data_IF_285055846419
#
_entry.id   IF_285055846419
#
_cell.length_a   1.000
_cell.length_b   1.000
_cell.length_c   1.000
_cell.angle_alpha   90.00
_cell.angle_beta   90.00
_cell.angle_gamma   90.00
#
_symmetry.space_group_name_H-M   'P 1'
#
loop_
_entity.id
_entity.type
_entity.pdbx_description
1 polymer ?
#
# COMPACT_ATOMS: atom_id res chain seq x y z
N UNK A 1 37.49 -10.15 40.90
CA UNK A 1 36.62 -8.74 40.35
C UNK A 1 37.74 -8.50 38.87
N UNK A 2 37.32 -9.00 38.14
CA UNK A 2 37.13 -7.86 36.81
C UNK A 2 36.59 -6.46 36.95
N UNK A 3 37.53 -5.43 36.87
CA UNK A 3 37.02 -3.94 36.81
C UNK A 3 36.48 -3.79 35.69
N UNK A 4 35.10 -3.93 35.28
CA UNK A 4 35.16 -3.54 34.17
C UNK A 4 34.48 -2.07 34.54
N UNK A 5 34.95 -0.93 33.50
CA UNK A 5 34.45 0.46 33.86
C UNK A 5 33.33 0.65 33.32
N UNK A 6 32.78 0.44 34.45
CA UNK A 6 31.25 0.23 34.17
C UNK A 6 30.13 1.69 33.32
N UNK A 7 31.02 2.95 33.53
CA UNK A 7 30.85 3.80 32.43
C UNK A 7 31.27 3.74 30.99
N UNK A 8 32.04 3.46 31.48
CA UNK A 8 32.47 3.28 29.84
C UNK A 8 32.02 2.13 29.03
N UNK A 9 31.63 1.17 29.54
CA UNK A 9 30.89 0.02 28.89
C UNK A 9 29.89 0.11 28.55
N UNK A 10 28.69 1.36 29.22
CA UNK A 10 27.39 2.03 29.35
C UNK A 10 27.38 3.05 27.70
N UNK A 11 28.71 4.02 27.81
CA UNK A 11 28.90 4.77 26.88
C UNK A 11 29.32 3.86 25.68
N UNK A 12 30.20 3.52 25.74
CA UNK A 12 30.18 1.91 24.39
C UNK A 12 29.21 1.70 23.86
N UNK A 13 28.11 0.80 24.94
CA UNK A 13 26.92 0.18 24.24
C UNK A 13 25.50 1.30 23.78
N UNK A 14 26.00 2.77 23.92
CA UNK A 14 24.53 3.15 23.65
C UNK A 14 25.22 4.12 22.61
N UNK A 15 26.44 4.06 22.05
CA UNK A 15 26.88 4.29 20.84
C UNK A 15 26.83 3.09 19.63
N UNK A 16 26.78 1.83 20.27
CA UNK A 16 26.74 1.30 19.66
C UNK A 16 25.10 0.61 18.75
N UNK A 17 24.53 0.78 20.38
CA UNK A 17 23.03 0.54 20.31
C UNK A 17 22.11 1.76 19.99
N UNK A 18 23.18 2.67 19.15
CA UNK A 18 22.33 3.93 18.60
C UNK A 18 22.10 3.39 17.25
N UNK A 19 22.78 2.14 16.26
CA UNK A 19 22.67 2.08 15.30
C UNK A 19 22.15 0.75 14.98
N UNK A 20 21.06 0.20 14.08
CA UNK A 20 20.05 -0.69 14.13
C UNK A 20 20.37 -2.18 14.04
N UNK A 21 22.00 -2.21 13.41
CA UNK A 21 22.95 -3.71 13.43
C UNK A 21 23.18 -4.27 14.85
N UNK A 22 23.40 -3.28 16.00
CA UNK A 22 23.94 -3.44 16.87
C UNK A 22 23.50 -3.54 18.23
N UNK A 23 21.86 -2.76 18.25
CA UNK A 23 21.07 -2.34 18.98
C UNK A 23 20.56 -3.14 19.51
N UNK A 24 19.92 -5.08 19.35
CA UNK A 24 19.86 -6.21 19.97
C UNK A 24 21.25 -6.23 21.10
N UNK A 25 22.27 -6.37 20.34
CA UNK A 25 23.41 -7.32 21.24
C UNK A 25 23.46 -5.95 22.58
N UNK A 26 23.52 -4.76 21.92
CA UNK A 26 23.74 -3.43 23.18
C UNK A 26 22.80 -3.46 23.48
N UNK A 27 21.15 -3.83 23.83
CA UNK A 27 20.13 -3.48 24.69
C UNK A 27 20.01 -4.79 25.45
N UNK A 28 20.73 -5.99 25.22
CA UNK A 28 20.59 -7.61 25.73
C UNK A 28 21.71 -6.88 26.74
N UNK A 29 22.75 -6.94 26.45
CA UNK A 29 24.22 -6.21 27.05
C UNK A 29 23.62 -5.70 28.64
N UNK A 30 22.97 -4.50 27.98
CA UNK A 30 22.89 -3.13 29.32
C UNK A 30 21.71 -3.71 30.01
N UNK A 31 20.71 -4.55 29.96
CA UNK A 31 19.93 -4.94 30.40
C UNK A 31 20.43 -6.00 31.55
N UNK A 32 21.86 -6.48 31.00
CA UNK A 32 22.44 -7.65 32.41
C UNK A 32 23.33 -6.40 32.82
N UNK A 33 23.59 -5.78 32.79
CA UNK A 33 24.44 -4.77 33.58
C UNK A 33 23.75 -3.41 34.45
N UNK A 34 22.84 -2.80 34.12
CA UNK A 34 21.91 -1.71 34.44
C UNK A 34 20.97 -2.29 35.38
N UNK A 35 21.23 -1.70 36.91
CA UNK A 35 19.73 -1.55 37.30
C UNK A 35 18.73 -1.12 36.56
N UNK A 36 16.92 -2.03 36.52
CA UNK A 36 16.11 -2.09 35.56
C UNK A 36 15.73 -0.68 35.49
N UNK A 37 16.03 0.66 36.89
CA UNK A 37 16.12 2.19 36.09
C UNK A 37 16.68 2.84 35.33
N UNK A 38 17.94 2.51 35.47
CA UNK A 38 18.97 2.87 34.28
C UNK A 38 18.65 2.04 33.00
N UNK A 39 18.33 1.18 33.09
CA UNK A 39 18.16 0.11 31.63
C UNK A 39 17.08 0.91 31.01
N UNK A 40 15.66 1.40 32.06
CA UNK A 40 14.69 1.96 31.33
C UNK A 40 14.90 3.43 30.70
N UNK A 41 15.93 4.12 31.29
CA UNK A 41 16.72 5.39 30.33
C UNK A 41 16.90 5.34 29.69
N UNK A 42 18.04 4.21 29.43
CA UNK A 42 18.92 3.93 28.05
C UNK A 42 18.13 3.26 26.88
N UNK A 43 17.15 2.62 27.31
CA UNK A 43 16.54 1.70 26.49
C UNK A 43 15.50 2.39 25.59
N UNK A 44 15.11 3.61 26.55
CA UNK A 44 14.16 4.56 25.69
C UNK A 44 14.91 5.69 25.03
N UNK A 45 15.96 6.13 25.38
CA UNK A 45 17.23 6.81 24.91
C UNK A 45 17.62 6.31 23.05
N UNK A 46 17.60 4.71 23.34
CA UNK A 46 18.00 3.76 22.39
C UNK A 46 16.85 3.60 21.49
N UNK A 47 15.51 3.70 21.33
CA UNK A 47 14.58 3.10 21.38
C UNK A 47 13.85 4.54 20.69
N UNK A 48 14.32 5.70 20.52
CA UNK A 48 14.17 6.70 20.09
C UNK A 48 14.89 7.44 18.70
N UNK A 49 15.70 6.47 19.15
CA UNK A 49 17.62 7.19 17.95
C UNK A 49 17.24 6.17 16.84
N UNK A 50 16.81 4.60 17.21
CA UNK A 50 16.48 3.37 16.14
C UNK A 50 15.28 3.59 15.33
N UNK A 51 15.46 3.94 14.16
CA UNK A 51 14.20 3.59 13.05
C UNK A 51 13.52 2.14 12.95
N UNK A 52 14.27 1.37 12.33
CA UNK A 52 14.47 0.39 11.51
C UNK A 52 14.29 -1.18 12.55
N UNK A 53 14.89 -1.84 12.64
CA UNK A 53 15.21 -3.29 13.03
C UNK A 53 15.75 -2.85 14.62
N UNK A 54 16.46 -1.84 14.58
CA UNK A 54 17.14 -1.95 16.29
C UNK A 54 15.77 -1.51 17.14
N UNK A 55 15.04 -0.35 16.52
CA UNK A 55 13.21 -0.33 16.99
C UNK A 55 12.59 -1.49 17.87
N UNK A 56 12.53 -2.50 16.67
CA UNK A 56 11.79 -3.59 16.49
C UNK A 56 12.24 -4.52 17.61
N UNK A 57 13.83 -4.95 17.82
CA UNK A 57 14.32 -5.56 18.70
C UNK A 57 14.23 -4.78 20.49
N UNK A 58 13.89 -3.34 20.40
CA UNK A 58 13.87 -2.67 21.29
C UNK A 58 12.41 -2.94 21.81
N UNK A 59 11.36 -2.79 21.33
CA UNK A 59 10.00 -3.35 21.67
C UNK A 59 9.44 -4.55 22.32
N UNK A 60 10.04 -5.27 21.45
CA UNK A 60 10.07 -6.71 21.63
C UNK A 60 10.84 -6.91 23.49
N UNK A 61 11.61 -6.22 23.79
CA UNK A 61 12.64 -5.97 24.98
C UNK A 61 12.10 -4.95 26.01
N UNK A 62 11.28 -4.56 25.77
CA UNK A 62 10.30 -3.56 27.00
C UNK A 62 10.81 -3.49 28.55
N UNK A 63 11.21 -2.70 29.16
CA UNK A 63 11.83 -2.43 30.37
C UNK A 63 9.84 -3.01 30.91
N UNK A 64 10.58 -4.25 32.28
CA UNK A 64 9.48 -4.82 32.73
C UNK A 64 8.05 -4.37 33.75
N UNK A 65 8.45 -2.98 33.67
CA UNK A 65 7.38 -2.07 34.50
C UNK A 65 7.61 -0.40 33.37
N UNK A 66 6.90 -0.69 32.65
CA UNK A 66 7.08 1.09 31.26
C UNK A 66 6.36 1.65 32.55
N UNK A 67 7.10 2.86 33.02
CA UNK A 67 6.53 3.99 33.57
C UNK A 67 5.31 4.79 32.74
N UNK A 68 5.04 6.13 33.01
CA UNK A 68 3.81 6.61 32.44
C UNK A 68 4.27 7.08 31.36
N UNK A 69 5.75 8.05 31.10
CA UNK A 69 6.27 8.35 29.44
C UNK A 69 6.99 7.46 28.58
N UNK A 70 6.80 6.10 29.78
CA UNK A 70 6.81 5.22 28.26
C UNK A 70 6.07 5.00 27.91
N UNK A 71 5.07 4.79 28.80
CA UNK A 71 3.44 4.09 27.93
C UNK A 71 2.83 5.20 26.88
N UNK A 72 2.91 6.97 27.10
CA UNK A 72 2.43 7.92 26.44
C UNK A 72 3.42 7.67 25.01
N UNK A 73 4.89 7.30 24.91
CA UNK A 73 5.80 7.06 24.23
C UNK A 73 5.15 6.10 23.45
N UNK A 74 5.30 5.08 23.52
CA UNK A 74 4.94 3.79 22.80
C UNK A 74 3.30 3.59 22.12
N UNK A 75 2.34 4.46 22.50
CA UNK A 75 1.14 4.86 21.50
C UNK A 75 1.40 5.78 21.20
N UNK A 76 2.15 7.34 21.03
CA UNK A 76 2.58 7.84 19.77
C UNK A 76 3.17 7.74 18.95
N UNK A 77 4.77 7.50 19.27
CA UNK A 77 5.99 7.35 18.51
C UNK A 77 6.24 5.40 18.29
N UNK A 78 6.21 4.56 19.42
CA UNK A 78 6.92 3.44 19.62
C UNK A 78 6.23 2.18 18.53
N UNK A 79 5.26 2.47 18.37
CA UNK A 79 5.17 1.71 17.09
C UNK A 79 5.76 2.06 15.58
N UNK A 80 5.69 3.04 15.44
CA UNK A 80 6.27 3.68 14.45
C UNK A 80 7.80 2.82 13.65
N UNK A 81 8.10 2.17 12.79
CA UNK A 81 8.93 2.17 12.63
C UNK A 81 9.53 2.05 10.61
N UNK A 82 10.83 1.55 10.43
CA UNK A 82 10.76 1.88 8.71
C UNK A 82 10.93 0.07 8.23
N UNK A 83 10.15 -0.69 9.15
CA UNK A 83 9.98 -1.81 8.44
C UNK A 83 8.90 -2.19 7.90
N UNK A 84 8.11 -2.19 9.12
CA UNK A 84 6.55 -3.41 8.95
C UNK A 84 5.69 -2.85 10.54
N UNK A 85 5.47 -2.19 10.59
CA UNK A 85 4.55 -1.16 12.22
C UNK A 85 3.81 -2.55 12.88
N UNK A 86 3.30 -3.42 12.14
CA UNK A 86 2.81 -4.74 12.30
C UNK A 86 3.50 -5.55 13.15
N UNK A 87 5.09 -5.23 13.17
CA UNK A 87 5.89 -5.89 14.46
C UNK A 87 6.13 -5.02 15.68
N UNK A 88 5.32 -3.95 15.89
CA UNK A 88 5.31 -3.64 16.92
C UNK A 88 4.28 -2.82 17.38
N UNK A 89 3.31 -3.17 16.60
CA UNK A 89 1.89 -2.67 16.88
C UNK A 89 1.13 -3.43 18.70
N UNK A 90 0.96 -4.74 18.29
CA UNK A 90 0.91 -5.51 19.98
C UNK A 90 2.07 -5.16 21.07
N UNK A 91 2.47 -5.16 20.97
CA UNK A 91 3.74 -4.84 22.43
C UNK A 91 3.20 -3.16 22.63
N UNK A 92 3.17 -2.16 21.37
CA UNK A 92 2.63 -1.08 22.26
C UNK A 92 1.28 -0.79 22.67
N UNK A 93 0.66 -1.16 22.33
CA UNK A 93 -0.88 -1.76 22.64
C UNK A 93 -1.11 -2.03 23.66
N UNK A 94 -0.46 -3.64 24.08
CA UNK A 94 -0.30 -4.51 25.57
C UNK A 94 0.33 -3.19 26.27
N UNK A 95 1.10 -2.95 26.46
CA UNK A 95 2.47 -2.60 27.11
C UNK A 95 2.29 -1.42 27.38
N UNK A 96 2.07 -0.17 25.77
CA UNK A 96 0.92 1.33 26.32
C UNK A 96 -0.01 1.19 26.96
N UNK A 97 -0.63 0.14 27.08
CA UNK A 97 -2.23 0.35 27.71
C UNK A 97 -3.12 0.98 27.40
N UNK A 98 -3.54 0.78 25.63
CA UNK A 98 -4.06 1.90 25.03
C UNK A 98 -5.60 1.94 25.21
N UNK A 99 -6.20 0.47 25.49
CA UNK A 99 -7.50 0.89 26.36
C UNK A 99 -7.50 1.08 27.22
N UNK A 100 -6.93 1.85 28.55
CA UNK A 100 -6.89 2.61 29.27
C UNK A 100 -6.54 3.84 28.74
N UNK A 101 -5.49 4.17 28.09
CA UNK A 101 -5.15 5.44 27.22
C UNK A 101 -6.74 5.92 26.92
N UNK A 102 -7.03 5.18 25.90
CA UNK A 102 -8.32 6.01 25.25
C UNK A 102 -9.41 5.92 26.16
N UNK A 103 -9.55 5.47 27.20
CA UNK A 103 -10.87 6.12 28.14
C UNK A 103 -10.99 7.09 28.42
N UNK A 104 -9.52 8.52 28.51
CA UNK A 104 -9.47 9.25 29.39
C UNK A 104 -9.93 10.40 27.76
N UNK A 105 -9.08 11.61 28.08
CA UNK A 105 -9.20 12.53 26.92
C UNK A 105 -8.08 12.21 25.88
N UNK A 106 -8.23 11.86 24.76
CA UNK A 106 -7.19 11.91 23.65
C UNK A 106 -7.25 12.90 22.99
N UNK A 107 -5.83 13.51 22.87
CA UNK A 107 -5.32 14.50 21.49
C UNK A 107 -5.25 13.35 20.08
N UNK A 108 -5.10 14.46 19.54
CA UNK A 108 -4.92 14.22 18.16
C UNK A 108 -3.64 13.22 17.70
N UNK A 109 -2.48 13.85 18.65
CA UNK A 109 -1.24 12.69 18.05
C UNK A 109 -1.64 10.88 18.88
N UNK A 110 -2.86 10.82 19.99
CA UNK A 110 -2.52 9.54 20.50
C UNK A 110 -3.76 9.16 19.79
N UNK A 111 -4.86 10.11 19.01
CA UNK A 111 -5.49 9.14 17.87
C UNK A 111 -5.20 8.71 17.16
N UNK A 112 -4.18 9.08 16.42
CA UNK A 112 -3.11 8.89 15.35
C UNK A 112 -2.44 7.57 15.84
N UNK A 113 -2.00 7.70 16.87
CA UNK A 113 -1.09 6.40 17.09
C UNK A 113 -1.88 4.85 17.31
N UNK A 114 -3.45 5.55 18.04
CA UNK A 114 -3.99 4.23 17.87
C UNK A 114 -4.56 3.57 16.76
N UNK A 115 -5.01 4.18 15.74
CA UNK A 115 -5.34 4.37 15.03
C UNK A 115 -3.79 3.54 13.82
N UNK A 116 -3.20 4.00 13.86
CA UNK A 116 -1.55 3.04 13.75
C UNK A 116 -1.68 2.13 13.88
N UNK A 117 -1.78 1.60 15.32
CA UNK A 117 -1.49 0.02 16.34
C UNK A 117 -3.07 -0.22 16.02
N UNK A 118 -3.83 -0.28 16.01
CA UNK A 118 -4.90 -0.96 15.53
C UNK A 118 -4.83 -1.70 13.99
N UNK A 119 -4.87 -0.64 12.96
CA UNK A 119 -4.16 -0.92 11.56
C UNK A 119 -3.07 -2.30 12.01
N UNK A 120 -2.32 -1.82 12.38
CA UNK A 120 -1.41 -3.02 12.45
C UNK A 120 -1.51 -4.40 13.12
N UNK A 121 -2.48 -4.23 13.92
CA UNK A 121 -2.78 -5.70 14.96
C UNK A 121 -4.17 -6.05 13.81
N UNK A 122 -4.76 -5.53 13.22
CA UNK A 122 -5.97 -6.02 12.07
C UNK A 122 -5.23 -6.62 10.89
N UNK A 123 -4.17 -6.05 10.60
CA UNK A 123 -3.43 -7.24 9.75
C UNK A 123 -2.41 -8.20 10.15
N UNK A 124 -2.02 -7.99 11.79
CA UNK A 124 -1.82 -8.55 12.23
C UNK A 124 -0.04 -9.67 11.74
N UNK A 125 0.75 -9.77 10.56
CA UNK A 125 1.61 -10.02 10.46
C UNK A 125 2.82 -8.97 9.42
N UNK A 126 3.68 -9.41 10.39
CA UNK A 126 4.63 -10.79 10.96
C UNK A 126 4.08 -10.78 12.20
N UNK A 127 3.99 -9.59 12.75
CA UNK A 127 3.56 -9.39 14.18
C UNK A 127 2.45 -10.04 15.05
N UNK A 128 2.64 -9.99 16.66
CA UNK A 128 0.79 -10.90 16.43
C UNK A 128 -0.63 -9.88 16.17
N UNK A 129 -1.26 -10.62 16.19
CA UNK A 129 -2.59 -10.13 15.56
C UNK A 129 -3.42 -9.52 16.57
N UNK A 130 -4.36 -9.00 15.97
CA UNK A 130 -5.44 -8.20 17.34
C UNK A 130 -6.62 -9.42 17.87
N UNK A 131 -6.03 -10.32 17.44
CA UNK A 131 -7.11 -11.66 18.73
C UNK A 131 -6.07 -11.97 19.59
N UNK A 132 -5.17 -11.72 19.19
CA UNK A 132 -4.02 -11.96 20.65
C UNK A 132 -3.83 -10.75 21.36
N UNK A 133 -4.78 -9.74 21.43
CA UNK A 133 -4.77 -8.44 22.51
C UNK A 133 -5.88 -8.52 23.49
N UNK A 134 -5.99 -9.02 24.55
CA UNK A 134 -7.43 -9.09 25.19
C UNK A 134 -8.57 -7.91 25.17
N UNK A 135 -8.27 -6.75 24.65
CA UNK A 135 -8.94 -5.43 25.18
C UNK A 135 -9.59 -5.07 23.68
N UNK A 136 -9.38 -5.67 22.82
CA UNK A 136 -9.33 -5.83 21.13
C UNK A 136 -10.86 -4.67 20.77
N UNK A 137 -11.69 -5.39 21.40
CA UNK A 137 -13.31 -4.83 21.10
C UNK A 137 -13.46 -3.42 21.95
N UNK A 138 -13.09 -3.60 23.16
CA UNK A 138 -13.19 -2.44 24.00
C UNK A 138 -12.17 -1.07 23.61
N UNK A 139 -11.12 -1.36 22.83
CA UNK A 139 -9.63 -0.15 21.94
C UNK A 139 -10.68 0.07 21.08
N UNK A 140 -11.37 -0.77 20.47
CA UNK A 140 -11.76 -0.19 19.09
C UNK A 140 -12.98 0.88 19.58
N UNK A 141 -14.29 0.29 20.40
CA UNK A 141 -15.02 1.07 20.92
C UNK A 141 -14.47 2.13 21.59
N UNK A 142 -13.50 2.40 21.97
CA UNK A 142 -13.15 3.48 22.69
C UNK A 142 -12.48 4.28 21.39
N UNK A 143 -11.94 3.96 20.31
CA UNK A 143 -11.52 4.29 19.80
C UNK A 143 -12.00 5.04 18.91
N UNK A 144 -13.63 4.79 18.13
CA UNK A 144 -14.48 4.94 17.18
C UNK A 144 -15.45 5.59 18.27
N UNK A 145 -15.08 5.99 19.29
CA UNK A 145 -15.94 7.24 19.98
C UNK A 145 -15.72 8.50 19.95
N UNK A 146 -13.91 8.49 19.75
CA UNK A 146 -13.40 9.61 19.60
C UNK A 146 -13.21 10.30 18.39
N UNK A 147 -13.85 9.52 17.39
CA UNK A 147 -14.23 9.47 15.89
C UNK A 147 -15.40 10.35 15.32
N UNK A 148 -16.33 9.56 16.25
CA UNK A 148 -17.70 9.88 16.21
C UNK A 148 -17.96 11.33 16.19
N UNK A 149 -17.68 12.41 17.30
CA UNK A 149 -18.04 13.50 16.65
C UNK A 149 -17.55 14.82 15.69
N UNK A 150 -16.74 13.69 14.90
CA UNK A 150 -16.10 14.70 13.55
C UNK A 150 -15.33 15.68 13.65
N UNK A 151 -14.88 16.13 14.87
CA UNK A 151 -13.78 16.88 15.24
C UNK A 151 -12.42 16.52 14.67
N UNK A 152 -11.95 15.17 14.54
CA UNK A 152 -10.71 14.43 14.31
C UNK A 152 -10.87 13.56 13.05
N UNK A 153 -11.82 14.42 12.74
CA UNK A 153 -11.91 13.78 11.07
C UNK A 153 -11.11 13.48 10.44
N UNK A 154 -10.27 12.76 9.71
CA UNK A 154 -8.92 12.25 8.70
C UNK A 154 -9.36 11.01 8.05
N UNK A 155 -8.88 11.04 6.89
CA UNK A 155 -9.29 10.07 6.01
C UNK A 155 -8.11 8.25 6.50
N UNK A 156 -7.48 8.23 7.61
CA UNK A 156 -6.68 7.42 8.13
C UNK A 156 -7.93 6.93 9.01
N UNK A 157 -8.82 7.91 10.10
CA UNK A 157 -9.79 7.39 10.89
C UNK A 157 -10.63 6.74 10.05
N UNK A 158 -11.17 7.08 8.99
CA UNK A 158 -12.14 6.16 8.45
C UNK A 158 -11.60 4.74 7.64
N UNK A 159 -10.52 4.92 7.30
CA UNK A 159 -10.25 3.61 7.25
C UNK A 159 -9.83 2.58 7.90
N UNK A 160 -9.29 2.84 9.13
CA UNK A 160 -9.60 2.04 10.45
C UNK A 160 -11.12 2.08 10.71
N UNK A 161 -11.63 2.95 10.86
CA UNK A 161 -13.49 2.36 11.33
C UNK A 161 -13.58 1.42 10.21
N UNK A 162 -13.16 1.63 8.86
CA UNK A 162 -13.76 0.63 8.16
C UNK A 162 -12.73 -0.45 8.28
N UNK A 163 -11.89 -0.70 8.76
CA UNK A 163 -11.43 -2.40 8.93
C UNK A 163 -12.10 -3.01 9.95
N UNK A 164 -12.37 -1.80 11.29
CA UNK A 164 -12.68 -2.64 12.45
C UNK A 164 -14.13 -3.23 12.24
N UNK A 165 -15.05 -2.07 10.97
CA UNK A 165 -16.53 -2.90 10.74
C UNK A 165 -16.45 -3.89 10.15
N UNK A 166 -14.99 -4.36 9.45
CA UNK A 166 -15.07 -5.59 8.55
C UNK A 166 -14.80 -6.92 9.74
N UNK A 167 -13.80 -6.39 10.47
CA UNK A 167 -13.61 -7.51 12.15
C UNK A 167 -14.66 -7.44 12.88
N UNK A 168 -15.91 -6.27 12.99
CA UNK A 168 -17.24 -6.92 13.67
C UNK A 168 -17.82 -7.99 13.15
N UNK A 169 -17.83 -8.28 11.95
CA UNK A 169 -18.52 -8.97 11.44
C UNK A 169 -18.41 -10.65 11.16
N UNK A 170 -17.08 -10.38 11.79
CA UNK A 170 -15.86 -11.86 12.24
C UNK A 170 -16.80 -12.38 13.52
N UNK A 171 -17.68 -13.10 13.96
CA UNK A 171 -18.43 -14.13 15.02
C UNK A 171 -17.05 -14.53 16.14
N UNK A 172 -15.78 -14.38 15.33
CA UNK A 172 -14.84 -14.96 16.60
C UNK A 172 -14.16 -14.12 17.12
N UNK A 173 -14.17 -12.09 16.72
CA UNK A 173 -14.13 -11.29 17.01
C UNK A 173 -14.20 -11.00 18.80
N UNK A 174 -15.67 -10.92 18.72
CA UNK A 174 -15.99 -10.37 19.93
C UNK A 174 -17.59 -10.91 20.00
N UNK A 175 -18.60 -10.77 21.12
CA UNK A 175 -19.80 -10.96 21.70
C UNK A 175 -20.74 -10.26 20.29
N UNK A 176 -21.69 -10.70 20.79
CA UNK A 176 -22.86 -10.50 19.71
C UNK A 176 -23.02 -8.66 20.09
N UNK A 177 -23.10 -8.58 21.29
CA UNK A 177 -23.37 -7.09 21.88
C UNK A 177 -22.44 -6.27 21.76
N UNK A 178 -21.14 -6.40 21.69
CA UNK A 178 -19.96 -6.07 21.02
C UNK A 178 -19.71 -5.70 19.88
N UNK A 179 -20.39 -6.84 18.49
CA UNK A 179 -20.10 -6.79 17.23
C UNK A 179 -21.22 -5.34 16.86
N UNK A 180 -22.74 -5.78 17.34
CA UNK A 180 -23.67 -4.79 17.25
C UNK A 180 -23.03 -3.36 17.51
N UNK A 181 -22.30 -3.20 18.72
CA UNK A 181 -22.22 -1.58 18.55
C UNK A 181 -20.90 -1.06 18.22
N UNK A 182 -20.12 -2.09 17.71
CA UNK A 182 -18.86 -1.70 16.83
C UNK A 182 -19.57 -1.83 15.44
N UNK A 183 -20.51 -2.17 15.03
CA UNK A 183 -20.84 -1.87 13.66
C UNK A 183 -21.78 -0.80 13.75
N UNK A 184 -22.55 -0.61 14.81
CA UNK A 184 -23.26 1.10 14.81
C UNK A 184 -22.53 2.08 14.66
N UNK A 185 -21.27 2.05 15.52
CA UNK A 185 -20.17 2.93 15.14
C UNK A 185 -19.84 3.54 14.05
N UNK A 186 -19.05 2.42 13.38
CA UNK A 186 -18.87 2.37 12.45
C UNK A 186 -19.34 3.04 11.13
N UNK A 187 -21.11 2.66 11.26
CA UNK A 187 -22.19 2.93 10.19
C UNK A 187 -22.31 4.71 10.21
N UNK A 188 -22.20 5.32 11.96
CA UNK A 188 -22.03 6.39 12.02
C UNK A 188 -21.32 7.29 11.55
N UNK A 189 -19.93 7.15 11.69
CA UNK A 189 -18.47 7.27 11.22
C UNK A 189 -18.73 7.61 10.26
N UNK A 190 -19.12 6.78 8.52
CA UNK A 190 -19.29 6.28 7.67
C UNK A 190 -19.96 7.41 7.27
N UNK A 191 -21.01 7.92 7.74
CA UNK A 191 -22.24 8.80 7.42
C UNK A 191 -21.81 10.06 8.13
N UNK A 192 -20.67 10.44 8.69
CA UNK A 192 -20.10 11.64 8.86
C UNK A 192 -20.28 12.91 8.12
N UNK A 193 -20.27 13.98 7.91
CA UNK A 193 -20.98 14.76 6.29
C UNK A 193 -19.17 15.35 6.15
N UNK A 194 -18.11 15.20 6.87
CA UNK A 194 -16.50 15.42 6.38
C UNK A 194 -15.93 15.10 5.51
N UNK A 195 -16.54 13.52 4.85
CA UNK A 195 -16.25 12.88 3.83
C UNK A 195 -15.36 13.10 2.88
N UNK A 196 -16.70 14.00 2.09
CA UNK A 196 -16.22 14.50 1.03
C UNK A 196 -15.34 15.62 0.59
N UNK A 197 -14.92 16.28 1.73
CA UNK A 197 -14.37 17.41 1.53
C UNK A 197 -12.92 16.93 2.05
N UNK A 198 -12.69 16.11 2.66
CA UNK A 198 -11.73 15.46 3.04
C UNK A 198 -10.85 14.70 1.88
N UNK A 199 -11.84 13.50 1.56
CA UNK A 199 -11.59 13.18 0.39
C UNK A 199 -11.21 14.01 -1.11
N UNK A 200 -11.83 14.64 -1.50
CA UNK A 200 -11.68 15.97 -2.05
C UNK A 200 -10.20 16.41 -1.73
N UNK A 201 -9.79 17.35 -0.49
CA UNK A 201 -8.69 17.81 -0.54
C UNK A 201 -7.25 16.76 0.02
N UNK A 202 -7.55 15.55 -0.18
CA UNK A 202 -6.60 13.98 -0.34
C UNK A 202 -6.48 13.90 -1.58
N UNK A 203 -7.08 13.76 -2.73
CA UNK A 203 -7.13 13.63 -4.01
C UNK A 203 -6.15 15.13 -4.31
N UNK A 204 -5.76 15.83 -3.95
CA UNK A 204 -5.16 17.06 -4.30
C UNK A 204 -4.11 17.14 -3.21
N UNK A 205 -3.23 15.91 -2.62
CA UNK A 205 -2.96 16.13 -1.27
C UNK A 205 -1.39 15.92 -1.31
N UNK A 206 -0.11 16.18 -1.17
CA UNK A 206 1.14 15.77 -1.49
C UNK A 206 1.51 14.37 -1.74
N UNK A 207 1.61 13.80 0.00
CA UNK A 207 1.76 12.92 0.77
C UNK A 207 1.00 11.79 -0.46
N UNK A 208 1.78 10.84 -0.75
CA UNK A 208 1.36 9.49 -1.71
C UNK A 208 0.36 8.49 -0.82
N UNK A 209 0.68 8.14 0.57
CA UNK A 209 -0.40 7.41 0.97
C UNK A 209 -1.52 8.48 1.43
N UNK A 210 -1.54 9.51 1.41
CA UNK A 210 -3.08 10.14 1.78
C UNK A 210 -3.69 10.09 0.58
N UNK A 211 -3.02 10.37 -0.43
CA UNK A 211 -3.53 9.93 -2.03
C UNK A 211 -3.91 8.94 -2.36
N UNK A 212 -3.41 8.00 -2.34
CA UNK A 212 -3.77 6.73 -1.88
C UNK A 212 -4.93 6.32 -1.47
N UNK A 213 -4.93 6.86 0.10
CA UNK A 213 -6.22 6.41 0.34
C UNK A 213 -7.26 7.29 -0.11
N UNK A 214 -7.58 8.43 -0.42
CA UNK A 214 -8.17 9.30 -0.74
C UNK A 214 -8.95 8.71 -2.00
N UNK A 215 -8.04 8.18 -3.00
CA UNK A 215 -8.27 7.56 -4.36
C UNK A 215 -9.53 6.18 -4.28
N UNK A 216 -8.51 6.01 -3.42
CA UNK A 216 -9.93 4.64 -2.43
C UNK A 216 -11.11 4.71 -2.26
N UNK A 217 -11.21 5.97 -1.23
CA UNK A 217 -12.34 6.28 -0.62
C UNK A 217 -13.18 7.15 -1.96
N UNK A 218 -12.69 7.45 -2.80
CA UNK A 218 -13.46 8.27 -3.56
C UNK A 218 -14.23 7.26 -4.90
N UNK A 219 -13.71 6.37 -4.75
CA UNK A 219 -14.17 5.05 -5.63
C UNK A 219 -15.07 4.38 -4.65
N UNK A 220 -15.18 3.96 -3.58
CA UNK A 220 -15.58 3.31 -2.63
C UNK A 220 -17.14 4.30 -2.68
N UNK A 221 -17.22 5.44 -2.76
CA UNK A 221 -18.41 6.05 -2.26
C UNK A 221 -19.53 6.47 -3.99
N UNK A 222 -18.87 5.84 -5.11
CA UNK A 222 -18.95 5.70 -6.41
C UNK A 222 -18.89 7.26 -6.79
N UNK A 223 -17.82 8.06 -6.44
CA UNK A 223 -16.72 9.54 -7.20
C UNK A 223 -15.41 8.99 -8.37
N UNK A 224 -15.80 9.62 -9.30
CA UNK A 224 -14.18 9.41 -10.29
C UNK A 224 -13.37 10.46 -9.43
N UNK A 225 -12.16 9.60 -9.68
CA UNK A 225 -10.45 10.12 -9.45
C UNK A 225 -10.28 10.42 -10.33
N UNK A 226 -10.67 10.18 -11.93
CA UNK A 226 -9.85 10.32 -12.83
C UNK A 226 -8.81 11.65 -12.96
N UNK A 227 -9.72 12.66 -13.38
CA UNK A 227 -9.36 13.66 -13.07
C UNK A 227 -8.15 14.34 -11.96
N UNK A 228 -8.26 14.03 -11.00
CA UNK A 228 -7.03 14.18 -10.02
C UNK A 228 -6.09 13.14 -10.14
N UNK A 229 -6.11 11.98 -10.63
CA UNK A 229 -5.03 11.32 -10.96
C UNK A 229 -4.70 11.90 -11.95
N UNK A 230 -5.36 11.83 -12.94
CA UNK A 230 -4.31 12.71 -14.90
C UNK A 230 -3.60 13.91 -14.45
N UNK A 231 -4.74 14.73 -13.27
CA UNK A 231 -3.47 16.36 -12.85
C UNK A 231 -2.37 15.82 -11.69
N UNK A 232 -2.54 14.84 -11.18
CA UNK A 232 -1.10 14.13 -10.41
C UNK A 232 -0.48 13.82 -11.22
N UNK A 233 -0.92 12.94 -12.16
CA UNK A 233 0.30 12.77 -13.21
C UNK A 233 1.31 13.77 -14.06
N UNK A 234 0.32 14.60 -14.37
CA UNK A 234 0.97 15.40 -15.01
C UNK A 234 1.87 16.72 -14.37
N UNK A 235 1.52 16.56 -13.47
CA UNK A 235 2.51 17.83 -12.32
C UNK A 235 3.69 16.87 -12.24
N UNK A 236 3.26 15.54 -11.54
CA UNK A 236 5.01 14.83 -11.21
C UNK A 236 5.49 14.17 -11.88
N UNK A 237 5.29 13.65 -13.10
CA UNK A 237 5.47 11.80 -13.74
C UNK A 237 5.22 10.73 -13.14
N UNK A 238 4.39 10.92 -12.43
CA UNK A 238 4.53 9.30 -11.17
C UNK A 238 3.97 8.12 -11.91
N UNK A 239 5.22 7.23 -12.53
CA UNK A 239 4.96 6.28 -13.77
C UNK A 239 4.40 5.34 -12.60
N UNK A 240 4.19 5.24 -11.71
CA UNK A 240 2.90 4.30 -11.01
C UNK A 240 1.49 4.64 -11.56
N UNK A 241 1.10 5.31 -11.72
CA UNK A 241 -0.01 5.91 -11.34
C UNK A 241 -0.94 5.49 -13.20
N UNK A 242 -0.20 4.80 -14.12
CA UNK A 242 -0.53 4.15 -15.13
C UNK A 242 -1.96 3.10 -14.99
N UNK A 243 -1.56 2.72 -14.04
CA UNK A 243 -2.69 1.51 -13.81
C UNK A 243 -4.14 2.08 -13.18
N UNK A 244 -3.69 3.20 -12.21
CA UNK A 244 -4.80 3.70 -12.06
C UNK A 244 -5.70 4.65 -12.91
N UNK A 245 -4.97 5.55 -13.93
CA UNK A 245 -5.28 5.91 -14.95
C UNK A 245 -6.78 5.44 -16.01
N UNK A 246 -5.65 3.71 -16.25
CA UNK A 246 -7.05 3.02 -16.90
C UNK A 246 -8.20 2.22 -16.01
N UNK A 247 -8.20 2.36 -14.81
CA UNK A 247 -9.06 1.85 -14.16
C UNK A 247 -10.21 3.17 -14.26
N UNK A 248 -11.12 3.27 -15.08
CA UNK A 248 -12.32 4.28 -15.72
C UNK A 248 -12.73 3.17 -16.84
N UNK A 249 -14.51 3.67 -16.69
CA UNK A 249 -15.37 3.29 -18.24
C UNK A 249 -14.90 4.26 -19.27
N UNK A 250 -14.76 5.34 -18.86
CA UNK A 250 -14.80 6.39 -19.79
C UNK A 250 -14.07 6.37 -21.31
N UNK A 251 -14.71 6.23 -22.32
CA UNK A 251 -13.46 6.21 -23.71
C UNK A 251 -13.00 7.46 -23.64
N UNK A 252 -12.98 8.68 -23.20
CA UNK A 252 -12.30 9.68 -23.71
C UNK A 252 -11.22 10.00 -22.53
N UNK A 253 -11.60 9.49 -21.70
CA UNK A 253 -10.36 8.93 -20.69
C UNK A 253 -9.39 8.55 -20.63
N UNK A 254 -9.44 7.33 -21.92
CA UNK A 254 -8.81 6.58 -22.18
C UNK A 254 -8.18 6.73 -23.53
N UNK A 255 -8.71 7.79 -24.36
CA UNK A 255 -8.35 8.46 -25.26
C UNK A 255 -6.57 9.33 -25.00
N UNK A 256 -7.51 9.92 -23.88
CA UNK A 256 -6.20 10.83 -22.99
C UNK A 256 -5.07 10.03 -22.56
N UNK A 257 -5.21 8.81 -21.84
CA UNK A 257 -4.26 8.22 -21.36
C UNK A 257 -3.52 7.02 -22.59
N UNK A 258 -3.98 7.36 -24.24
CA UNK A 258 -3.35 6.52 -25.19
C UNK A 258 -2.37 8.03 -25.57
N UNK A 259 -2.92 9.24 -26.24
CA UNK A 259 -1.95 10.28 -26.49
C UNK A 259 -1.11 10.69 -25.59
N UNK A 260 -1.28 10.40 -24.11
CA UNK A 260 0.14 10.47 -23.10
C UNK A 260 0.96 9.61 -23.40
N UNK A 261 0.61 8.60 -23.36
CA UNK A 261 1.70 7.51 -23.64
C UNK A 261 2.58 7.41 -24.66
N UNK A 262 1.65 7.84 -25.98
CA UNK A 262 2.37 7.78 -27.43
C UNK A 262 3.30 8.92 -27.35
N UNK A 263 3.19 10.06 -26.27
CA UNK A 263 4.07 11.40 -26.40
C UNK A 263 5.16 10.80 -25.46
N UNK A 264 5.07 10.30 -24.82
CA UNK A 264 5.63 10.11 -23.59
C UNK A 264 6.89 8.39 -23.48
N UNK A 265 6.16 7.86 -23.98
CA UNK A 265 7.12 6.61 -24.22
C UNK A 265 7.75 6.28 -25.09
N UNK A 266 9.30 5.73 -24.71
CA UNK A 266 10.06 5.61 -26.34
C UNK A 266 9.49 4.50 -27.11
N UNK A 267 7.95 4.54 -27.76
CA UNK A 267 7.52 3.46 -28.26
C UNK A 267 8.74 2.70 -29.32
N UNK A 268 9.21 3.24 -29.62
CA UNK A 268 10.45 2.30 -30.76
C UNK A 268 11.71 1.86 -30.09
N UNK A 269 12.08 2.22 -28.61
CA UNK A 269 12.69 1.51 -27.73
C UNK A 269 11.94 -0.02 -27.70
N UNK A 270 10.83 0.59 -27.34
CA UNK A 270 9.76 -0.66 -26.80
C UNK A 270 9.90 -1.64 -27.66
N UNK A 271 9.21 -1.54 -28.99
CA UNK A 271 9.51 -2.34 -30.64
C UNK A 271 10.55 -2.46 -30.82
N UNK A 272 11.56 -3.10 -29.65
CA UNK A 272 13.09 -3.68 -30.36
C UNK A 272 12.87 -5.13 -30.84
N UNK A 273 12.10 -5.76 -31.09
CA UNK A 273 11.70 -6.63 -31.31
C UNK A 273 11.33 -8.09 -30.42
N UNK A 274 10.67 -9.14 -30.49
CA UNK A 274 10.24 -9.75 -29.56
C UNK A 274 11.29 -10.88 -29.58
N UNK A 275 11.27 -11.53 -28.35
CA UNK A 275 12.19 -12.37 -27.20
C UNK A 275 11.32 -12.79 -25.76
N UNK A 276 12.16 -13.88 -25.55
CA UNK A 276 11.25 -13.96 -24.34
C UNK A 276 11.67 -13.80 -22.97
N UNK A 277 11.64 -12.63 -22.87
CA UNK A 277 11.73 -11.76 -21.81
C UNK A 277 10.92 -11.30 -21.09
N UNK A 278 11.38 -11.51 -19.31
CA UNK A 278 10.16 -11.38 -18.50
C UNK A 278 10.01 -10.04 -18.30
N UNK A 279 11.21 -9.18 -18.55
CA UNK A 279 10.33 -7.47 -18.01
C UNK A 279 11.00 -7.28 -16.96
N UNK A 280 11.62 -7.50 -16.25
CA UNK A 280 11.84 -7.85 -14.92
C UNK A 280 13.57 -6.51 -14.43
N UNK A 281 12.96 -5.44 -14.12
CA UNK A 281 14.16 -4.33 -13.71
C UNK A 281 13.74 -3.09 -14.40
N UNK A 282 14.69 -2.26 -14.04
CA UNK A 282 14.55 -0.41 -14.14
C UNK A 282 14.42 -0.42 -15.73
N UNK A 283 15.25 -1.47 -16.27
CA UNK A 283 15.57 -0.89 -17.95
C UNK A 283 14.22 -1.47 -18.86
N UNK A 284 13.10 -2.22 -18.15
CA UNK A 284 11.74 -2.34 -18.38
C UNK A 284 10.53 -1.53 -18.08
N UNK A 285 10.81 -0.19 -16.81
CA UNK A 285 9.98 -0.07 -16.64
C UNK A 285 8.92 1.45 -17.80
N UNK A 286 9.69 1.18 -18.90
CA UNK A 286 8.57 1.84 -20.22
C UNK A 286 8.03 0.45 -20.30
N UNK A 287 8.27 -0.69 -20.46
CA UNK A 287 7.53 -1.89 -20.60
C UNK A 287 6.51 -2.17 -19.67
N UNK A 288 6.70 -1.86 -18.57
CA UNK A 288 5.97 -2.20 -17.25
C UNK A 288 4.26 -0.96 -17.17
N UNK A 289 4.93 0.16 -17.97
CA UNK A 289 3.78 1.12 -18.04
C UNK A 289 3.53 0.94 -19.78
N UNK A 290 3.49 0.18 -20.45
CA UNK A 290 2.83 0.13 -21.77
C UNK A 290 2.14 -1.24 -21.17
N UNK A 291 2.83 -2.15 -20.39
CA UNK A 291 1.76 -3.15 -19.98
C UNK A 291 0.36 -3.14 -19.56
N UNK A 292 0.55 -1.97 -18.55
CA UNK A 292 -1.24 -1.78 -17.44
C UNK A 292 -1.54 -1.03 -18.62
N UNK A 293 -1.61 -0.22 -19.44
CA UNK A 293 -2.37 0.31 -20.81
C UNK A 293 -2.33 -1.00 -21.49
N UNK A 294 -2.33 -1.60 -22.23
CA UNK A 294 -2.27 -2.91 -23.03
C UNK A 294 -3.48 -3.58 -22.19
N UNK A 295 -3.06 -4.14 -20.75
CA UNK A 295 -3.77 -5.37 -20.38
C UNK A 295 -5.67 -4.45 -20.75
N UNK A 296 -5.96 -3.63 -20.67
CA UNK A 296 -7.40 -2.98 -20.51
C UNK A 296 -8.23 -2.37 -21.56
N UNK A 297 -7.13 -2.50 -22.84
CA UNK A 297 -7.14 -2.23 -24.47
C UNK A 297 -8.45 -2.70 -25.12
N UNK A 298 -8.53 -4.46 -24.54
CA UNK A 298 -9.61 -4.74 -24.36
C UNK A 298 -10.83 -4.41 -24.58
N UNK A 299 -11.10 -3.40 -23.17
CA UNK A 299 -12.49 -2.72 -22.82
C UNK A 299 -12.63 -1.71 -24.43
N UNK A 300 -11.66 -1.36 -24.54
CA UNK A 300 -11.82 -0.18 -25.63
C UNK A 300 -11.56 -0.47 -27.44
N UNK A 301 -12.45 -0.90 -27.86
CA UNK A 301 -12.34 -0.89 -29.39
C UNK A 301 -11.98 -0.03 -30.46
N UNK A 302 -11.17 -0.16 -30.96
CA UNK A 302 -10.71 0.92 -32.15
C UNK A 302 -9.89 2.08 -31.80
N UNK A 303 -9.23 1.84 -30.37
CA UNK A 303 -8.77 2.83 -29.41
C UNK A 303 -7.00 2.05 -28.96
N UNK A 304 -6.14 3.23 -29.46
CA UNK A 304 -4.61 2.62 -29.27
C UNK A 304 -3.58 1.74 -29.82
N UNK A 305 -3.74 1.96 -30.98
CA UNK A 305 -3.52 0.87 -32.17
C UNK A 305 -2.50 0.96 -32.11
N UNK A 306 -1.58 2.24 -32.25
CA UNK A 306 -0.02 1.78 -32.09
C UNK A 306 0.86 1.48 -30.96
N UNK A 307 -0.35 1.56 -29.85
CA UNK A 307 0.40 0.87 -28.51
C UNK A 307 -0.06 -0.27 -28.96
N UNK A 308 -0.50 -1.20 -29.30
CA UNK A 308 -1.11 -2.47 -29.32
C UNK A 308 0.01 -3.15 -30.26
N UNK A 309 0.18 -2.47 -31.67
CA UNK A 309 1.23 -2.48 -32.62
C UNK A 309 2.58 -2.47 -32.09
N UNK A 310 3.02 -1.50 -31.09
CA UNK A 310 4.17 -1.68 -30.06
C UNK A 310 4.17 -2.72 -29.02
N UNK A 311 3.07 -2.93 -28.45
CA UNK A 311 3.10 -4.36 -28.07
C UNK A 311 3.81 -5.46 -28.38
N UNK A 312 3.16 -5.67 -29.67
CA UNK A 312 3.31 -7.11 -30.24
C UNK A 312 5.30 -6.90 -30.57
N UNK A 313 5.60 -5.60 -30.71
CA UNK A 313 6.81 -5.90 -31.05
C UNK A 313 8.12 -5.98 -30.34
N UNK A 314 7.24 -5.64 -28.85
CA UNK A 314 8.28 -5.75 -27.61
C UNK A 314 8.91 -6.94 -26.96
N UNK A 315 10.04 -6.86 -26.78
CA UNK A 315 10.88 -8.47 -26.55
C UNK A 315 10.32 -8.76 -24.89
N UNK A 316 9.70 -8.35 -24.32
CA UNK A 316 8.79 -8.85 -23.21
C UNK A 316 7.30 -9.58 -23.90
N UNK A 317 7.35 -10.99 -23.29
CA UNK A 317 6.29 -11.56 -23.55
C UNK A 317 5.30 -11.08 -23.19
N UNK A 318 5.15 -10.81 -22.11
CA UNK A 318 3.75 -10.34 -21.49
C UNK A 318 3.19 -9.35 -22.22
N UNK A 319 3.95 -7.93 -22.43
CA UNK A 319 3.05 -7.14 -23.68
C UNK A 319 2.58 -7.76 -24.80
N UNK A 320 3.21 -8.54 -25.22
CA UNK A 320 2.68 -9.56 -26.69
C UNK A 320 1.62 -10.43 -26.17
N UNK A 321 1.36 -10.65 -25.16
CA UNK A 321 -0.06 -11.32 -24.82
C UNK A 321 -0.83 -10.22 -24.50
N UNK A 322 -0.59 -9.31 -23.95
CA UNK A 322 -1.40 -8.01 -23.72
C UNK A 322 -1.90 -7.55 -24.77
N UNK A 323 -1.49 -7.33 -26.04
CA UNK A 323 -1.77 -6.88 -27.08
C UNK A 323 -2.64 -7.73 -28.10
N UNK A 324 -2.26 -9.00 -28.05
CA UNK A 324 -2.90 -10.61 -28.13
C UNK A 324 -4.80 -10.54 -27.65
N UNK A 325 -4.92 -10.04 -26.00
CA UNK A 325 -5.59 -10.30 -25.46
C UNK A 325 -6.88 -9.16 -26.41
N UNK A 326 -6.12 -8.08 -26.51
CA UNK A 326 -6.90 -6.48 -26.66
C UNK A 326 -7.49 -6.80 -28.29
N UNK A 327 -6.67 -7.30 -29.14
CA UNK A 327 -7.17 -7.70 -30.63
C UNK A 327 -8.08 -8.80 -30.86
N UNK A 328 -7.77 -10.03 -29.89
CA UNK A 328 -8.80 -11.05 -29.92
C UNK A 328 -10.15 -10.75 -29.23
N UNK A 329 -10.33 -9.63 -28.60
CA UNK A 329 -11.44 -9.28 -27.69
C UNK A 329 -12.63 -8.25 -28.64
N UNK A 330 -11.35 -7.52 -29.51
CA UNK A 330 -11.91 -6.37 -30.51
C UNK A 330 -13.05 -6.97 -31.61
N UNK A 331 -14.07 -6.55 -32.26
CA UNK A 331 -14.81 -6.53 -33.37
C UNK A 331 -13.77 -6.44 -34.45
N UNK A 332 -14.15 -7.53 -35.92
CA UNK A 332 -12.94 -7.28 -36.71
C UNK A 332 -13.65 -6.13 -37.54
N UNK A 333 -14.45 -5.49 -37.49
CA UNK A 333 -14.86 -4.41 -38.16
C UNK A 333 -13.94 -2.99 -37.47
N UNK A 334 -13.37 -3.42 -36.81
CA UNK A 334 -12.86 -1.92 -36.16
C UNK A 334 -11.12 -2.21 -35.87
N UNK A 335 -10.86 -3.30 -36.49
CA UNK A 335 -9.26 -3.35 -36.67
C UNK A 335 -8.81 -2.87 -38.10
N UNK A 336 -7.68 -1.92 -37.71
CA UNK A 336 -7.14 -1.25 -38.80
C UNK A 336 -6.69 -2.38 -40.00
N UNK A 337 -6.37 -1.34 -40.94
CA UNK A 337 -6.60 -2.17 -42.44
C UNK A 337 -5.04 -3.24 -42.77
N UNK A 338 -3.85 -2.25 -41.40
CA UNK A 338 -2.75 -2.87 -41.61
C UNK A 338 -3.07 -3.89 -40.69
N UNK A 339 -3.60 -4.64 -39.98
CA UNK A 339 -3.59 -5.11 -39.01
C UNK A 339 -3.31 -6.92 -39.32
N UNK A 340 -3.86 -7.45 -40.22
CA UNK A 340 -3.70 -8.71 -40.67
C UNK A 340 -2.15 -8.77 -40.97
N UNK A 341 -1.69 -7.57 -41.62
CA UNK A 341 -0.20 -7.43 -42.09
C UNK A 341 0.81 -7.37 -40.95
N UNK A 342 0.71 -7.13 -40.23
CA UNK A 342 1.27 -6.66 -38.62
C UNK A 342 1.02 -7.76 -37.88
N UNK A 343 -0.18 -8.71 -37.88
CA UNK A 343 0.41 -10.07 -37.34
C UNK A 343 1.02 -11.02 -37.74
N UNK A 344 0.86 -11.12 -39.84
CA UNK A 344 1.25 -11.90 -39.86
C UNK A 344 3.11 -11.62 -39.76
N UNK A 345 3.21 -10.32 -39.76
CA UNK A 345 4.81 -10.27 -39.52
C UNK A 345 5.04 -10.65 -37.80
N UNK A 346 4.42 -10.28 -36.96
CA UNK A 346 4.19 -10.63 -35.95
C UNK A 346 4.46 -12.01 -35.47
N UNK A 347 3.87 -13.31 -36.41
CA UNK A 347 4.11 -14.76 -36.38
C UNK A 347 5.53 -14.99 -36.90
N UNK A 348 6.03 -13.97 -37.45
CA UNK A 348 6.86 -14.92 -38.32
C UNK A 348 8.16 -14.33 -37.81
N UNK A 349 8.05 -13.63 -36.38
CA UNK A 349 9.56 -13.43 -36.11
C UNK A 349 9.14 -14.05 -34.03
N UNK A 350 8.02 -14.43 -34.12
CA UNK A 350 7.65 -14.81 -32.60
C UNK A 350 8.29 -16.11 -31.83
N UNK A 351 9.27 -15.78 -31.22
CA UNK A 351 10.26 -17.49 -30.59
C UNK A 351 9.81 -17.84 -29.60
N UNK A 352 7.94 -16.88 -29.19
CA UNK A 352 7.57 -18.12 -27.96
C UNK A 352 6.32 -18.82 -28.51
N UNK A 353 6.17 -20.19 -28.22
CA UNK A 353 5.63 -20.84 -29.09
C UNK A 353 4.18 -20.46 -28.96
N UNK A 354 3.43 -20.70 -27.59
CA UNK A 354 2.18 -20.11 -27.26
C UNK A 354 1.71 -18.79 -28.38
N UNK A 355 2.38 -17.86 -28.26
CA UNK A 355 1.83 -16.70 -28.81
C UNK A 355 2.07 -16.76 -30.07
N UNK A 356 2.98 -17.52 -30.74
CA UNK A 356 3.00 -17.76 -32.49
C UNK A 356 1.46 -18.76 -32.55
N UNK A 357 1.22 -19.52 -31.81
CA UNK A 357 0.19 -20.18 -32.02
C UNK A 357 -1.26 -19.29 -32.22
N UNK A 358 -1.07 -18.52 -30.96
CA UNK A 358 -1.96 -17.58 -30.80
C UNK A 358 -2.58 -16.83 -32.10
N UNK A 359 -1.04 -15.78 -32.53
CA UNK A 359 -1.36 -15.30 -33.62
C UNK A 359 -1.71 -16.05 -34.74
N UNK A 360 -1.57 -16.98 -34.81
CA UNK A 360 -2.11 -18.22 -35.88
C UNK A 360 -3.11 -18.28 -35.96
N UNK A 361 -3.96 -18.20 -34.90
CA UNK A 361 -5.15 -18.91 -34.71
C UNK A 361 -6.04 -17.32 -35.04
N UNK A 362 -5.66 -15.96 -34.64
CA UNK A 362 -6.17 -15.49 -34.71
C UNK A 362 -6.42 -14.87 -36.42
N UNK A 363 -4.88 -14.61 -36.64
CA UNK A 363 -4.81 -14.53 -38.51
C UNK A 363 -6.21 -15.68 -39.26
N UNK A 364 -6.30 -16.56 -38.79
CA UNK A 364 -7.12 -18.22 -39.15
C UNK A 364 -8.72 -17.59 -39.22
N UNK A 365 -8.93 -16.96 -38.06
CA UNK A 365 -10.24 -16.34 -37.86
C UNK A 365 -10.73 -14.69 -38.63
N UNK A 366 -9.84 -13.88 -38.79
CA UNK A 366 -9.62 -12.60 -39.19
C UNK A 366 -10.10 -13.47 -41.06
N UNK A 367 -9.23 -14.42 -41.61
CA UNK A 367 -9.50 -14.86 -43.01
C UNK A 367 -10.18 -15.43 -43.47
N UNK A 368 -11.48 -16.17 -42.19
CA UNK A 368 -12.61 -16.89 -42.42
C UNK A 368 -14.11 -15.68 -42.35
N UNK A 369 -13.87 -14.73 -42.24
CA UNK A 369 -15.07 -13.69 -42.00
C UNK A 369 -14.68 -12.80 -42.91
N UNK A 370 -15.39 -13.09 -44.35
CA UNK A 370 -14.92 -11.64 -45.43
C UNK A 370 -16.35 -10.77 -45.02
N UNK A 371 -15.43 -9.50 -45.05
CA UNK A 371 -16.21 -8.04 -44.72
C UNK A 371 -17.62 -7.86 -45.28
#
# INVERSE_FOLDING_TARGET
MAFFPYQQSVDLLRTLGSHDEFTLYAAVAMRAILPPEEFAQEWLALAKRTTGWGRIQLIERLPDAPDRAVRQWLLREGYNNAVMVEYTAWHCAAHGMLHEALAGEVDAELLKGAAEILRGMISGHPGPGIDEYPFAALACERYLTHILPGTAADLLHYEVAGEIGRLAREEAFADEAERQRLTALCEQIRALPEWPALIEAGLHHDDAMIFHTALQLCRAQGGDPWPAIYHRYRERRESGLWYQLMQTDNPDYIAQVIALAESELDLTAIASGPQKSLGMGPQYQQHSALDFILQDLKRFPGQGWTLIRTGLKSPVTRNRHMALNALEAWPQALLPVEAVAMLAEARSKEPEEEVQQRLTQLLGQLAGNPF
#
